data_IF_453059380539
#
_entry.id   IF_453059380539
#
_cell.length_a   1.000
_cell.length_b   1.000
_cell.length_c   1.000
_cell.angle_alpha   90.00
_cell.angle_beta   90.00
_cell.angle_gamma   90.00
#
_symmetry.space_group_name_H-M   'P 1'
#
loop_
_entity.id
_entity.type
_entity.pdbx_description
1 polymer ?
#
# COMPACT_ATOMS: atom_id res chain seq x y z
N UNK A 1 8.24 -1.49 14.00
CA UNK A 1 7.42 -0.19 13.54
C UNK A 1 6.08 -0.60 12.86
N UNK A 2 5.13 0.11 12.99
CA UNK A 2 3.97 -1.12 12.17
C UNK A 2 3.10 0.15 11.15
N UNK A 3 3.42 -0.25 10.00
CA UNK A 3 2.86 0.67 9.03
C UNK A 3 1.13 0.29 8.78
N UNK A 4 0.17 1.17 7.86
CA UNK A 4 -1.12 0.83 7.68
C UNK A 4 -0.91 0.91 5.97
N UNK A 5 -1.49 0.06 5.47
CA UNK A 5 -1.58 0.45 3.89
C UNK A 5 -2.63 -0.22 3.68
N UNK A 6 -3.00 -0.30 2.33
CA UNK A 6 -4.04 -0.43 1.46
C UNK A 6 -4.04 -1.66 0.89
N UNK A 7 -4.59 -3.08 0.95
CA UNK A 7 -4.51 -4.17 -0.28
C UNK A 7 -4.69 -3.78 -1.59
N UNK A 8 -4.60 -3.81 -2.45
CA UNK A 8 -5.54 -3.35 -3.68
C UNK A 8 -4.98 -4.40 -4.53
N UNK A 9 -6.06 -5.48 -4.88
CA UNK A 9 -5.33 -6.86 -6.00
C UNK A 9 -5.13 -6.76 -6.80
N UNK A 10 -6.09 -5.67 -7.66
CA UNK A 10 -5.94 -5.47 -8.97
C UNK A 10 -4.54 -4.46 -9.14
N UNK A 11 -3.48 -4.08 -8.49
CA UNK A 11 -2.41 -3.28 -8.32
C UNK A 11 -1.31 -4.31 -8.81
N UNK A 12 -0.83 -3.85 -9.91
CA UNK A 12 0.34 -4.73 -10.60
C UNK A 12 1.44 -4.56 -9.87
N UNK A 13 1.75 -3.25 -8.76
CA UNK A 13 2.87 -2.71 -8.44
C UNK A 13 2.41 -2.54 -6.65
N UNK A 14 3.11 -2.46 -5.95
CA UNK A 14 3.53 -1.74 -4.60
C UNK A 14 4.02 -0.65 -4.64
N UNK A 15 3.20 0.35 -3.80
CA UNK A 15 3.49 1.51 -3.97
C UNK A 15 3.91 1.98 -2.04
N UNK A 16 4.55 2.80 -2.26
CA UNK A 16 4.79 4.10 -0.96
C UNK A 16 4.76 5.18 -1.04
N UNK A 17 4.41 6.00 -0.21
CA UNK A 17 4.54 7.64 0.01
C UNK A 17 6.43 7.62 0.49
N UNK A 18 6.76 8.79 -0.14
CA UNK A 18 8.26 9.08 0.04
C UNK A 18 7.95 9.23 1.95
N UNK A 19 6.97 9.53 2.19
CA UNK A 19 7.13 10.11 3.70
C UNK A 19 7.01 8.30 4.67
N UNK A 20 5.98 7.80 4.08
CA UNK A 20 6.44 6.57 4.52
C UNK A 20 7.97 5.75 3.96
N UNK A 21 8.92 5.84 3.32
CA UNK A 21 9.77 5.71 2.94
C UNK A 21 10.93 6.28 3.90
N UNK A 22 10.81 7.34 4.50
CA UNK A 22 11.97 8.40 5.15
C UNK A 22 11.44 7.61 6.71
N UNK A 23 10.06 7.67 7.16
CA UNK A 23 9.95 6.71 8.19
C UNK A 23 9.97 5.50 8.33
N UNK A 24 10.45 4.60 7.71
CA UNK A 24 11.24 3.56 7.62
C UNK A 24 12.51 3.12 7.20
N UNK A 25 13.28 4.00 7.93
CA UNK A 25 14.51 4.65 7.44
C UNK A 25 14.88 3.75 6.10
N UNK A 26 14.19 3.10 5.02
CA UNK A 26 14.75 2.30 3.94
C UNK A 26 15.63 2.68 3.20
N UNK A 27 17.33 3.24 3.68
CA UNK A 27 18.63 3.40 3.17
C UNK A 27 18.96 3.12 1.77
N UNK A 28 18.47 1.76 1.60
CA UNK A 28 18.98 1.09 0.11
C UNK A 28 18.14 1.38 -1.00
N UNK A 29 17.93 2.75 -1.16
CA UNK A 29 16.85 3.20 -2.44
C UNK A 29 18.00 3.18 -3.50
N UNK A 30 17.25 2.48 -4.79
CA UNK A 30 17.76 2.11 -6.11
C UNK A 30 17.01 3.53 -7.00
N UNK A 31 17.21 4.43 -7.49
CA UNK A 31 17.49 5.50 -8.15
C UNK A 31 16.42 4.92 -9.56
N UNK A 32 15.72 4.65 -9.90
CA UNK A 32 14.54 4.39 -11.02
C UNK A 32 13.90 5.57 -11.83
N UNK A 33 13.21 5.68 -13.01
CA UNK A 33 12.60 6.43 -13.75
C UNK A 33 11.39 5.51 -14.35
N UNK A 34 10.49 5.45 -13.77
CA UNK A 34 9.11 4.49 -13.90
C UNK A 34 7.91 5.09 -14.11
N UNK A 35 7.51 5.65 -15.24
CA UNK A 35 6.21 5.81 -15.06
C UNK A 35 4.81 5.17 -14.78
N UNK A 36 3.77 5.75 -13.94
CA UNK A 36 3.00 4.97 -13.05
C UNK A 36 1.55 5.88 -13.78
N UNK A 37 1.00 5.30 -14.44
CA UNK A 37 -0.05 5.83 -14.84
C UNK A 37 -1.22 5.85 -13.94
N UNK A 38 -2.34 6.31 -13.67
CA UNK A 38 -3.61 6.19 -13.14
C UNK A 38 -4.10 6.75 -11.72
N UNK A 39 -2.44 7.05 -10.81
CA UNK A 39 -2.80 7.72 -9.70
C UNK A 39 -3.59 8.97 -9.47
N UNK A 40 -4.43 8.56 -8.85
CA UNK A 40 -5.46 9.91 -8.53
C UNK A 40 -5.81 11.13 -10.03
N UNK A 41 -6.09 9.87 -10.86
CA UNK A 41 -6.16 10.51 -12.85
C UNK A 41 -5.23 10.96 -13.40
N UNK A 42 -3.28 10.99 -12.63
CA UNK A 42 -2.45 11.08 -13.43
C UNK A 42 -1.62 10.14 -13.44
N UNK A 43 -0.22 10.41 -14.23
CA UNK A 43 0.76 10.12 -14.58
C UNK A 43 1.72 10.34 -13.56
N UNK A 44 2.46 9.30 -12.68
CA UNK A 44 3.91 10.23 -11.57
C UNK A 44 4.53 8.91 -11.94
N UNK A 45 5.86 9.82 -12.07
CA UNK A 45 7.29 8.74 -12.16
C UNK A 45 7.83 8.69 -10.40
N UNK A 46 7.75 7.49 -10.17
CA UNK A 46 8.47 6.41 -9.37
C UNK A 46 10.11 6.99 -9.56
N UNK A 47 10.54 7.40 -8.25
CA UNK A 47 12.05 8.01 -8.42
C UNK A 47 12.86 7.01 -7.84
N UNK A 48 12.21 6.19 -7.04
CA UNK A 48 13.20 5.10 -5.89
C UNK A 48 12.14 3.79 -5.83
N UNK A 49 13.00 2.54 -6.08
CA UNK A 49 12.62 0.95 -5.68
C UNK A 49 13.50 0.43 -4.56
N UNK A 50 12.71 -0.18 -3.46
CA UNK A 50 13.47 -0.47 -2.54
C UNK A 50 12.96 -1.83 -2.36
N UNK A 51 14.09 -3.07 -2.12
CA UNK A 51 13.57 -4.34 -1.60
C UNK A 51 13.36 -4.34 -0.25
N UNK A 52 12.51 -4.71 0.91
CA UNK A 52 11.97 -4.85 2.17
C UNK A 52 11.32 -6.10 2.54
N UNK A 53 11.47 -6.27 3.75
CA UNK A 53 10.91 -7.75 4.46
C UNK A 53 9.63 -7.19 4.63
N UNK A 54 8.31 -7.50 5.08
CA UNK A 54 7.52 -7.02 5.67
C UNK A 54 6.83 -8.16 6.10
N UNK A 55 6.63 -8.23 7.59
CA UNK A 55 5.78 -9.28 8.42
C UNK A 55 4.30 -8.53 8.75
N UNK A 56 3.33 -10.26 8.91
CA UNK A 56 2.54 -9.60 9.64
C UNK A 56 2.81 -9.71 11.57
N UNK A 57 1.68 -9.21 12.01
CA UNK A 57 1.58 -8.26 13.45
C UNK A 57 2.46 -9.73 14.42
N UNK A 58 1.92 -11.06 14.13
CA UNK A 58 2.63 -11.78 14.64
C UNK A 58 4.00 -12.32 14.36
N UNK A 59 4.18 -11.70 13.43
CA UNK A 59 5.84 -12.20 12.34
C UNK A 59 5.80 -13.73 12.40
N UNK A 60 5.00 -14.12 12.14
CA UNK A 60 4.88 -15.85 11.39
C UNK A 60 4.85 -15.86 10.62
N UNK A 61 4.74 -14.72 9.64
CA UNK A 61 4.82 -14.56 8.41
C UNK A 61 5.13 -13.39 7.56
N UNK A 62 6.05 -13.77 6.82
CA UNK A 62 7.22 -13.01 6.19
C UNK A 62 7.51 -12.80 4.62
N UNK A 63 7.21 -11.60 3.95
CA UNK A 63 7.06 -11.03 2.24
C UNK A 63 8.50 -10.52 2.32
N UNK A 64 9.45 -11.13 1.23
CA UNK A 64 10.42 -9.96 0.84
C UNK A 64 9.49 -9.12 -0.74
N UNK A 65 9.23 -7.90 -0.11
CA UNK A 65 8.49 -7.00 -1.45
C UNK A 65 9.76 -6.04 -1.91
N UNK A 66 8.98 -6.16 -3.16
CA UNK A 66 9.62 -4.55 -3.91
C UNK A 66 8.62 -3.43 -4.48
N UNK A 67 9.40 -2.48 -3.66
CA UNK A 67 7.64 -1.31 -3.20
C UNK A 67 8.95 -0.20 -4.19
N UNK A 68 8.13 0.48 -5.11
CA UNK A 68 8.39 1.69 -5.58
C UNK A 68 8.04 3.04 -5.06
N UNK A 69 8.65 4.00 -4.66
CA UNK A 69 8.74 5.34 -3.94
C UNK A 69 7.97 6.38 -4.49
N UNK A 70 6.58 6.95 -4.26
CA UNK A 70 5.87 8.29 -5.17
C UNK A 70 5.72 9.73 -4.02
N UNK A 71 6.20 10.66 -4.41
CA UNK A 71 6.50 11.84 -3.78
C UNK A 71 5.35 11.72 -3.06
N UNK A 72 3.89 12.09 -2.89
CA UNK A 72 2.51 12.09 -2.51
C UNK A 72 1.99 11.50 -3.34
N UNK A 73 1.04 11.04 -2.64
CA UNK A 73 -0.66 10.59 -2.76
C UNK A 73 -1.69 11.27 -2.43
N UNK A 74 -1.78 12.10 -2.92
CA UNK A 74 -2.70 13.16 -2.24
C UNK A 74 -4.06 13.28 -2.38
N UNK A 75 -4.70 12.73 -3.28
CA UNK A 75 -6.28 12.20 -3.59
C UNK A 75 -6.11 10.62 -3.91
N UNK A 76 -6.80 10.19 -2.27
CA UNK A 76 -7.94 9.05 -2.56
C UNK A 76 -9.10 8.98 -3.12
N UNK A 77 -9.13 9.87 -4.20
CA UNK A 77 -10.59 9.46 -5.34
C UNK A 77 -11.07 7.78 -5.08
N UNK A 78 -12.10 7.53 -4.34
CA UNK A 78 -12.93 6.53 -4.05
C UNK A 78 -13.41 6.36 -5.39
N UNK A 79 -12.76 5.36 -6.46
CA UNK A 79 -13.46 5.51 -7.91
C UNK A 79 -15.30 5.05 -7.85
N UNK A 80 -15.16 4.42 -6.81
CA UNK A 80 -16.61 2.77 -6.69
C UNK A 80 -16.75 2.84 -4.69
N UNK A 81 -17.48 3.35 -4.23
CA UNK A 81 -18.02 2.40 -2.78
C UNK A 81 -18.39 1.51 -3.11
N UNK A 82 -18.24 -0.33 -3.10
CA UNK A 82 -19.53 -0.91 -3.20
C UNK A 82 -19.87 -1.01 -1.57
N UNK A 83 -21.27 -1.46 -1.77
CA UNK A 83 -22.17 -1.83 -0.78
C UNK A 83 -21.56 -3.16 -0.18
N UNK A 84 -21.07 -3.67 0.78
CA UNK A 84 -20.26 -4.87 1.17
C UNK A 84 -21.15 -5.33 2.67
N UNK A 85 -22.44 -5.10 2.83
CA UNK A 85 -23.23 -5.09 3.71
C UNK A 85 -23.85 -6.94 3.62
N UNK A 86 -23.97 -7.12 2.81
CA UNK A 86 -24.53 -8.36 2.11
C UNK A 86 -23.03 -9.49 2.00
N UNK A 87 -21.92 -8.83 1.83
CA UNK A 87 -20.68 -9.79 1.70
C UNK A 87 -20.64 -10.97 3.03
N UNK A 88 -20.66 -11.87 2.96
CA UNK A 88 -20.81 -13.45 3.73
C UNK A 88 -18.93 -13.63 4.09
N UNK A 89 -18.95 -12.46 4.71
CA UNK A 89 -17.61 -12.60 5.73
C UNK A 89 -17.67 -14.01 6.08
N UNK A 90 -16.49 -15.52 5.92
CA UNK A 90 -15.92 -16.33 6.73
C UNK A 90 -16.07 -15.38 8.37
N UNK A 91 -16.26 -16.52 8.97
CA UNK A 91 -16.17 -15.86 10.87
C UNK A 91 -14.69 -16.22 11.37
N UNK A 92 -13.92 -16.61 10.11
CA UNK A 92 -12.18 -17.02 11.09
C UNK A 92 -11.59 -15.79 10.01
N UNK A 93 -12.02 -14.60 9.29
CA UNK A 93 -11.23 -13.42 9.14
C UNK A 93 -10.93 -12.54 10.57
N UNK A 94 -9.80 -12.55 10.65
CA UNK A 94 -9.17 -11.28 11.46
C UNK A 94 -8.83 -9.70 10.71
N UNK A 95 -9.96 -8.95 11.17
CA UNK A 95 -9.62 -7.78 10.34
C UNK A 95 -8.42 -6.92 10.85
N UNK A 96 -7.50 -6.67 10.03
CA UNK A 96 -6.47 -5.74 10.85
C UNK A 96 -6.77 -4.09 11.25
N UNK A 97 -7.89 -4.22 11.26
CA UNK A 97 -8.30 -2.68 11.54
C UNK A 97 -10.12 -3.05 11.32
N UNK A 98 -10.53 -2.69 12.61
CA UNK A 98 -12.42 -2.79 12.80
C UNK A 98 -13.05 -1.61 12.57
N UNK A 99 -12.47 -0.26 12.21
CA UNK A 99 -12.69 0.97 12.83
C UNK A 99 -13.09 1.45 11.16
N UNK A 100 -12.45 1.05 10.11
CA UNK A 100 -12.64 1.25 8.46
C UNK A 100 -14.03 1.34 8.02
N UNK A 101 -15.16 0.32 8.47
CA UNK A 101 -16.68 0.24 8.33
C UNK A 101 -17.06 1.50 8.63
N UNK A 102 -17.27 2.42 9.25
CA UNK A 102 -17.88 3.88 9.89
C UNK A 102 -17.61 5.04 9.28
N UNK A 103 -17.64 4.96 7.68
CA UNK A 103 -17.91 6.32 6.93
C UNK A 103 -18.86 6.50 5.89
#
# INVERSE_FOLDING_TARGET
MLVQGILDSASEINIKTSDCADSLDLKKEKKIFFPIGKISGSTQNAKTKVRTALSNFNRDVHWNIDMVSLPKITEFTFGTRFDISNLKILNNIQFANKTIYNS
#
